data_IF_601768759013
#
_entry.id   IF_601768759013
#
_cell.length_a   1.000
_cell.length_b   1.000
_cell.length_c   1.000
_cell.angle_alpha   90.00
_cell.angle_beta   90.00
_cell.angle_gamma   90.00
#
_symmetry.space_group_name_H-M   'P 1'
#
loop_
_entity.id
_entity.type
_entity.pdbx_description
1 polymer ?
#
# COMPACT_ATOMS: atom_id res chain seq x y z
N UNK A 1 -13.61 15.12 -1.72
CA UNK A 1 -13.37 13.68 -1.60
C UNK A 1 -13.29 14.03 -3.29
N UNK A 2 -12.33 13.04 -4.10
CA UNK A 2 -12.46 12.89 -5.35
C UNK A 2 -13.53 11.61 -6.06
N UNK A 3 -13.88 12.10 -6.95
CA UNK A 3 -14.74 11.41 -7.80
C UNK A 3 -14.89 9.75 -7.51
N UNK A 4 -13.76 9.51 -7.87
CA UNK A 4 -13.41 8.06 -7.75
C UNK A 4 -13.78 7.17 -6.37
N UNK A 5 -13.43 8.28 -5.11
CA UNK A 5 -13.60 7.62 -3.65
C UNK A 5 -15.40 7.40 -3.47
N UNK A 6 -16.16 7.98 -4.54
CA UNK A 6 -17.82 7.90 -3.96
C UNK A 6 -18.06 6.59 -4.71
N UNK A 7 -16.74 5.95 -5.84
CA UNK A 7 -17.11 4.38 -6.38
C UNK A 7 -17.02 3.23 -5.93
N UNK A 8 -15.85 3.49 -4.55
CA UNK A 8 -15.85 2.69 -3.30
C UNK A 8 -16.30 2.88 -2.26
N UNK A 9 -17.04 3.76 -1.84
CA UNK A 9 -17.80 3.59 -0.51
C UNK A 9 -18.74 2.64 -0.51
N UNK A 10 -19.27 2.42 -1.13
CA UNK A 10 -20.60 1.03 -1.34
C UNK A 10 -19.86 -0.38 -1.51
N UNK A 11 -19.81 -1.35 -0.78
CA UNK A 11 -19.40 -2.69 -0.82
C UNK A 11 -20.31 -3.78 -1.47
N UNK A 12 -19.95 -3.51 -3.18
CA UNK A 12 -20.66 -4.41 -3.89
C UNK A 12 -19.80 -5.65 -4.08
N UNK A 13 -20.28 -6.80 -3.20
CA UNK A 13 -19.49 -8.46 -3.65
C UNK A 13 -19.44 -8.65 -4.67
N UNK A 14 -18.49 -9.24 -4.69
CA UNK A 14 -17.78 -10.09 -6.19
C UNK A 14 -17.14 -11.71 -5.49
N UNK A 15 -17.56 -12.14 -6.07
CA UNK A 15 -16.99 -14.07 -5.85
C UNK A 15 -15.43 -13.79 -5.38
N UNK A 16 -15.07 -14.45 -4.47
CA UNK A 16 -13.20 -14.01 -4.37
C UNK A 16 -12.34 -15.54 -4.99
N UNK A 17 -13.39 -16.06 -5.83
CA UNK A 17 -13.16 -16.90 -6.67
C UNK A 17 -11.12 -17.21 -7.03
N UNK A 18 -11.64 -15.84 -8.15
CA UNK A 18 -10.36 -15.69 -9.29
C UNK A 18 -8.99 -15.35 -8.47
N UNK A 19 -9.43 -14.98 -7.06
CA UNK A 19 -7.96 -14.53 -6.33
C UNK A 19 -7.61 -16.10 -5.45
N UNK A 20 -8.77 -16.77 -4.83
CA UNK A 20 -8.87 -17.92 -4.28
C UNK A 20 -8.17 -19.50 -5.02
N UNK A 21 -8.23 -19.22 -6.02
CA UNK A 21 -8.39 -20.57 -7.15
C UNK A 21 -8.91 -21.50 -6.49
N UNK A 22 -8.07 -22.66 -6.22
CA UNK A 22 -8.66 -23.87 -5.82
C UNK A 22 -9.36 -23.96 -3.87
N UNK A 23 -8.26 -23.44 -3.53
CA UNK A 23 -8.92 -22.45 -1.99
C UNK A 23 -10.35 -22.16 -2.25
N UNK A 24 -11.39 -21.63 -2.78
CA UNK A 24 -12.38 -21.15 -2.78
C UNK A 24 -13.44 -22.68 -2.68
N UNK A 25 -13.00 -23.46 -2.80
CA UNK A 25 -14.14 -24.59 -2.67
C UNK A 25 -14.02 -25.13 -1.05
N UNK A 26 -13.76 -24.32 0.02
CA UNK A 26 -13.30 -24.54 1.19
C UNK A 26 -13.63 -23.31 1.68
N UNK A 27 -14.13 -22.16 0.72
CA UNK A 27 -14.32 -20.67 1.14
C UNK A 27 -15.47 -20.84 0.43
N UNK A 28 -17.13 -21.22 0.15
CA UNK A 28 -17.71 -20.79 -1.17
C UNK A 28 -18.74 -19.53 -0.73
N UNK A 29 -18.50 -18.63 0.60
CA UNK A 29 -18.99 -17.50 0.93
C UNK A 29 -18.21 -16.90 0.37
N UNK A 30 -16.86 -17.01 0.62
CA UNK A 30 -15.88 -15.36 0.55
C UNK A 30 -16.27 -14.87 -0.60
N UNK A 31 -16.61 -13.55 -0.60
CA UNK A 31 -16.84 -11.84 -1.02
C UNK A 31 -15.67 -10.90 -1.10
N UNK A 32 -15.21 -10.53 -1.96
CA UNK A 32 -14.08 -9.38 -1.86
C UNK A 32 -15.16 -7.87 -2.70
N UNK A 33 -14.46 -6.70 -2.64
CA UNK A 33 -14.89 -5.74 -3.28
C UNK A 33 -14.83 -5.74 -4.93
N UNK A 34 -16.18 -5.55 -5.44
CA UNK A 34 -16.08 -5.81 -6.91
C UNK A 34 -15.48 -5.00 -7.91
N UNK A 35 -15.14 -3.69 -7.30
CA UNK A 35 -14.29 -2.78 -8.43
C UNK A 35 -12.82 -3.26 -8.06
N UNK A 36 -12.52 -3.45 -7.20
CA UNK A 36 -10.83 -3.77 -6.65
C UNK A 36 -10.86 -5.34 -7.55
N UNK A 37 -11.84 -6.06 -7.21
CA UNK A 37 -11.46 -7.12 -7.67
C UNK A 37 -11.73 -7.22 -9.51
N UNK A 38 -12.22 -6.15 -10.11
CA UNK A 38 -12.56 -5.99 -11.56
C UNK A 38 -11.40 -5.03 -11.78
N UNK A 39 -10.75 -4.14 -11.03
CA UNK A 39 -9.51 -3.19 -11.40
C UNK A 39 -8.36 -3.91 -11.79
N UNK A 40 -7.89 -5.43 -10.94
CA UNK A 40 -7.52 -6.05 -10.47
C UNK A 40 -7.27 -7.02 -11.55
N UNK A 41 -8.57 -7.83 -11.78
CA UNK A 41 -8.68 -8.54 -12.89
C UNK A 41 -8.84 -8.53 -14.67
N UNK A 42 -9.29 -7.08 -14.61
CA UNK A 42 -9.73 -7.13 -15.79
C UNK A 42 -8.66 -6.73 -17.26
N UNK A 43 -8.89 -7.08 -18.62
CA UNK A 43 -7.65 -7.03 -19.77
C UNK A 43 -8.60 -6.39 -20.62
N UNK A 44 -7.72 -5.82 -21.42
CA UNK A 44 -8.10 -4.75 -22.28
C UNK A 44 -7.85 -4.84 -23.60
N UNK A 45 -8.08 -6.03 -24.47
CA UNK A 45 -7.24 -5.87 -26.04
C UNK A 45 -6.69 -5.32 -26.73
N UNK A 46 -7.70 -3.67 -26.50
CA UNK A 46 -7.26 -2.39 -27.21
C UNK A 46 -6.45 -1.65 -26.63
N UNK A 47 -6.11 -2.17 -25.46
CA UNK A 47 -4.93 -1.49 -24.83
C UNK A 47 -3.46 -1.62 -24.98
N UNK A 48 -2.51 -1.18 -24.98
CA UNK A 48 -1.58 -1.60 -25.47
C UNK A 48 -0.45 -1.75 -24.32
N UNK A 49 -0.72 -1.76 -23.25
CA UNK A 49 -0.10 -2.14 -21.66
C UNK A 49 -1.37 -3.02 -21.53
N UNK A 50 -2.81 -2.76 -21.39
CA UNK A 50 -3.71 -3.86 -20.56
C UNK A 50 -4.26 -4.98 -21.60
N UNK A 51 -3.59 -5.65 -22.52
CA UNK A 51 -4.18 -6.58 -22.93
C UNK A 51 -4.12 -8.19 -22.19
N UNK A 52 -3.12 -8.08 -21.21
CA UNK A 52 -3.36 -8.90 -20.01
C UNK A 52 -3.60 -8.03 -19.07
N UNK A 53 -4.27 -8.90 -18.18
CA UNK A 53 -4.93 -7.59 -16.63
C UNK A 53 -3.42 -7.71 -15.41
N UNK A 54 -3.71 -6.98 -14.93
CA UNK A 54 -2.79 -6.25 -13.81
C UNK A 54 -2.82 -7.76 -13.07
N UNK A 55 -3.39 -8.77 -12.91
CA UNK A 55 -3.18 -10.20 -11.94
C UNK A 55 -2.60 -10.91 -12.83
N UNK A 56 -2.81 -11.32 -13.85
CA UNK A 56 -1.81 -12.12 -15.11
C UNK A 56 -0.52 -11.82 -15.28
N UNK A 57 -0.25 -10.46 -15.48
CA UNK A 57 1.04 -9.71 -15.84
C UNK A 57 1.55 -10.30 -14.32
N UNK A 58 1.32 -9.73 -12.94
CA UNK A 58 2.56 -9.70 -11.67
C UNK A 58 2.23 -11.70 -11.77
N UNK A 59 1.20 -12.57 -11.61
CA UNK A 59 1.40 -14.13 -11.67
C UNK A 59 2.58 -14.33 -12.54
N UNK A 60 2.45 -13.81 -13.49
CA UNK A 60 3.89 -14.54 -14.61
C UNK A 60 4.81 -14.05 -14.03
N UNK A 61 5.07 -12.79 -14.10
CA UNK A 61 6.79 -12.56 -13.18
C UNK A 61 6.59 -12.26 -12.07
N UNK A 62 6.16 -12.91 -11.16
CA UNK A 62 6.78 -13.80 -9.83
C UNK A 62 6.61 -15.22 -9.60
N UNK A 63 6.16 -16.03 -10.55
CA UNK A 63 6.39 -17.39 -11.29
C UNK A 63 7.43 -17.31 -11.76
N UNK A 64 8.00 -16.76 -12.41
CA UNK A 64 8.99 -16.22 -13.60
C UNK A 64 10.52 -16.33 -12.53
N UNK A 65 10.23 -15.17 -11.33
CA UNK A 65 11.24 -14.65 -10.60
C UNK A 65 11.42 -16.13 -9.34
N UNK A 66 10.27 -16.62 -9.11
CA UNK A 66 10.25 -17.49 -7.64
C UNK A 66 11.32 -18.87 -8.51
N UNK A 67 11.34 -18.92 -9.78
CA UNK A 67 11.58 -20.04 -10.56
C UNK A 67 13.37 -19.85 -10.51
N UNK A 68 13.43 -18.44 -11.09
CA UNK A 68 15.05 -18.20 -11.20
C UNK A 68 15.84 -17.60 -10.11
N UNK A 69 15.14 -17.62 -8.93
CA UNK A 69 15.87 -17.44 -7.58
C UNK A 69 15.64 -18.39 -6.72
N UNK A 70 15.56 -19.82 -7.38
CA UNK A 70 14.99 -20.92 -6.61
C UNK A 70 15.78 -21.49 -5.95
N UNK A 71 17.21 -21.28 -5.75
CA UNK A 71 18.19 -21.95 -5.13
C UNK A 71 18.84 -20.51 -3.98
N UNK A 72 18.20 -19.73 -4.06
CA UNK A 72 18.25 -18.75 -2.55
C UNK A 72 17.00 -19.19 -1.96
N UNK A 73 17.07 -18.04 -0.57
CA UNK A 73 15.90 -18.03 0.25
C UNK A 73 15.47 -16.98 0.17
N UNK A 74 14.31 -16.58 -0.53
CA UNK A 74 13.53 -15.51 -1.06
C UNK A 74 12.56 -15.33 -0.09
N UNK A 75 11.64 -13.85 -0.29
CA UNK A 75 10.68 -13.61 0.35
C UNK A 75 9.69 -12.39 -0.89
N UNK A 76 8.47 -12.43 -0.74
CA UNK A 76 7.80 -11.58 -1.23
C UNK A 76 7.13 -10.61 -0.72
N UNK A 77 7.69 -9.03 -1.10
CA UNK A 77 6.94 -8.28 -0.10
C UNK A 77 5.97 -7.37 -1.04
N UNK A 78 4.34 -7.09 -1.24
CA UNK A 78 3.57 -6.81 -2.22
C UNK A 78 3.22 -5.25 -0.82
N UNK A 79 3.05 -3.90 -1.57
CA UNK A 79 3.64 -2.54 -1.07
C UNK A 79 2.40 -1.58 -1.73
N UNK A 80 1.05 -1.09 -1.03
CA UNK A 80 0.32 -0.38 -1.55
C UNK A 80 -0.08 0.92 -0.79
N UNK A 81 -1.08 1.73 -1.43
CA UNK A 81 -1.31 2.84 -0.43
C UNK A 81 -2.71 3.25 -1.19
N UNK A 82 -4.04 3.09 -0.55
CA UNK A 82 -5.36 3.66 -1.04
C UNK A 82 -6.40 2.42 -1.70
N UNK A 83 -6.58 2.53 -2.46
CA UNK A 83 -6.97 1.85 -3.52
C UNK A 83 -5.66 0.55 -4.10
N UNK A 84 -4.24 1.02 -4.00
CA UNK A 84 -3.17 0.15 -4.44
C UNK A 84 -3.20 -0.53 -3.34
N UNK A 85 -3.21 0.06 -2.20
CA UNK A 85 -3.09 -1.27 -0.87
C UNK A 85 -4.35 -2.25 -0.86
N UNK A 86 -5.64 -1.76 -1.46
CA UNK A 86 -6.60 -2.95 -1.80
C UNK A 86 -6.30 -4.04 -2.73
N UNK A 87 -5.57 -3.94 -3.57
CA UNK A 87 -4.82 -4.15 -5.12
C UNK A 87 -4.39 -5.17 -4.33
N UNK A 88 -3.14 -4.91 -3.26
CA UNK A 88 -2.24 -5.67 -2.56
C UNK A 88 -2.43 -6.91 -2.07
N UNK A 89 -3.46 -6.29 -1.42
CA UNK A 89 -4.20 -7.51 -0.86
C UNK A 89 -4.78 -8.68 -1.36
N UNK A 90 -5.61 -8.21 -2.33
CA UNK A 90 -5.99 -9.04 -3.90
C UNK A 90 -4.99 -9.88 -4.02
N UNK A 91 -3.59 -9.55 -4.32
CA UNK A 91 -2.13 -9.76 -5.01
C UNK A 91 -1.58 -10.82 -4.31
N UNK A 92 -1.43 -10.08 -2.81
CA UNK A 92 -0.62 -11.35 -1.88
C UNK A 92 -1.65 -12.49 -1.70
N UNK A 93 -2.90 -12.38 -1.88
CA UNK A 93 -4.01 -13.72 -1.51
C UNK A 93 -3.69 -14.54 -2.48
N UNK A 94 -3.86 -14.03 -4.07
CA UNK A 94 -3.56 -14.78 -5.12
C UNK A 94 -1.95 -15.38 -5.08
N UNK A 95 -1.19 -14.47 -5.12
CA UNK A 95 0.56 -15.39 -5.06
C UNK A 95 0.37 -16.44 -4.37
N UNK A 96 -0.63 -16.61 -3.29
CA UNK A 96 -0.23 -17.82 -2.10
C UNK A 96 -1.35 -19.11 -2.53
N UNK A 97 -2.77 -18.63 -3.01
CA UNK A 97 -3.25 -19.58 -3.11
C UNK A 97 -3.33 -19.90 -4.46
N UNK A 98 -2.61 -19.56 -5.61
CA UNK A 98 -2.49 -20.10 -6.58
C UNK A 98 -0.63 -19.95 -6.51
N UNK A 99 -0.30 -20.31 -5.44
CA UNK A 99 0.97 -20.91 -5.76
C UNK A 99 2.03 -20.22 -6.33
N UNK A 100 1.73 -19.26 -6.78
CA UNK A 100 3.24 -17.99 -7.53
C UNK A 100 4.31 -18.10 -6.68
N UNK A 101 4.12 -18.21 -5.26
CA UNK A 101 5.26 -18.31 -4.26
C UNK A 101 6.25 -19.15 -4.28
N UNK A 102 6.40 -20.03 -5.21
CA UNK A 102 6.48 -21.68 -4.84
C UNK A 102 6.86 -22.11 -6.42
N UNK A 103 8.48 -22.44 -6.27
CA UNK A 103 9.05 -23.00 -7.79
C UNK A 103 8.23 -24.27 -7.92
N UNK A 104 8.43 -24.96 -9.15
CA UNK A 104 7.50 -25.96 -9.76
C UNK A 104 8.76 -26.95 -9.92
N UNK A 105 10.08 -26.45 -9.97
CA UNK A 105 11.37 -27.17 -10.38
C UNK A 105 11.77 -27.66 -9.09
N UNK A 106 11.41 -27.77 -7.78
CA UNK A 106 12.04 -27.83 -6.79
C UNK A 106 12.08 -29.74 -6.41
N UNK A 107 12.87 -30.26 -7.12
CA UNK A 107 12.89 -31.47 -6.71
C UNK A 107 13.22 -31.89 -5.36
N UNK A 108 13.84 -30.95 -4.46
CA UNK A 108 13.73 -31.75 -3.06
C UNK A 108 12.93 -30.64 -1.75
N UNK A 109 11.72 -30.25 -2.58
CA UNK A 109 10.43 -29.67 -1.25
C UNK A 109 10.61 -28.49 -1.31
N UNK A 110 11.73 -27.47 -1.18
CA UNK A 110 11.71 -25.87 -1.04
C UNK A 110 10.46 -25.53 -0.46
N UNK A 111 10.39 -25.34 0.80
CA UNK A 111 9.14 -24.25 1.01
C UNK A 111 8.95 -22.67 0.50
N UNK A 112 7.40 -22.98 -0.14
CA UNK A 112 6.89 -21.91 -0.23
C UNK A 112 7.88 -20.38 0.38
N UNK A 113 8.04 -19.37 -0.80
CA UNK A 113 8.62 -18.13 -0.10
C UNK A 113 7.42 -17.48 0.59
N UNK A 114 7.38 -16.83 1.69
CA UNK A 114 7.10 -16.10 2.12
C UNK A 114 5.97 -14.83 1.77
N UNK A 115 4.98 -14.50 2.00
CA UNK A 115 4.12 -13.11 1.39
C UNK A 115 4.09 -12.47 2.13
N UNK A 116 4.25 -10.87 2.27
CA UNK A 116 4.33 -10.07 3.08
C UNK A 116 3.13 -9.06 2.57
N UNK A 117 1.85 -8.37 2.83
CA UNK A 117 1.64 -7.22 2.54
C UNK A 117 2.02 -6.10 3.15
N UNK A 118 2.35 -5.13 2.85
CA UNK A 118 2.58 -4.04 3.98
C UNK A 118 1.70 -2.75 2.80
N UNK A 119 0.45 -2.64 4.06
CA UNK A 119 -0.30 -1.75 2.95
C UNK A 119 -0.73 -0.78 4.22
N UNK A 120 -0.65 0.72 3.32
CA UNK A 120 -1.24 1.87 4.09
C UNK A 120 -2.57 2.45 3.55
N UNK A 121 -3.34 2.79 4.29
CA UNK A 121 -4.60 3.56 4.10
C UNK A 121 -5.80 2.35 3.32
N UNK A 122 -5.33 1.22 3.60
CA UNK A 122 -6.63 0.23 3.06
C UNK A 122 -7.98 0.28 3.75
N UNK A 123 -8.13 0.91 2.69
CA UNK A 123 -10.07 0.33 2.73
C UNK A 123 -10.42 -1.39 3.00
N UNK A 124 -11.43 -1.41 3.79
CA UNK A 124 -12.04 -3.13 3.70
C UNK A 124 -12.07 -3.46 2.41
N UNK A 125 -11.44 -5.18 2.51
CA UNK A 125 -11.43 -5.46 1.46
C UNK A 125 -12.56 -6.57 0.83
N UNK A 126 -12.55 -7.31 1.91
CA UNK A 126 -13.33 -9.01 1.60
C UNK A 126 -14.36 -8.81 2.92
N UNK A 127 -15.30 -9.71 3.47
CA UNK A 127 -16.53 -10.68 4.07
C UNK A 127 -15.56 -11.71 5.06
N UNK A 128 -15.96 -12.04 6.30
CA UNK A 128 -15.69 -13.02 7.09
C UNK A 128 -15.14 -14.14 6.34
N UNK A 129 -15.80 -15.15 5.82
CA UNK A 129 -15.13 -16.16 5.01
C UNK A 129 -13.91 -15.98 3.82
N UNK A 130 -13.55 -14.33 3.49
CA UNK A 130 -12.70 -14.07 2.78
C UNK A 130 -11.53 -14.22 3.60
N UNK A 131 -11.79 -13.34 5.07
CA UNK A 131 -11.08 -13.38 6.18
C UNK A 131 -10.63 -14.63 6.89
N UNK A 132 -11.52 -15.54 6.65
CA UNK A 132 -10.95 -17.27 6.93
C UNK A 132 -10.01 -17.78 6.29
N UNK A 133 -10.28 -17.32 4.79
CA UNK A 133 -9.93 -18.22 4.08
C UNK A 133 -8.44 -17.02 4.15
N UNK A 134 -8.23 -15.84 4.01
CA UNK A 134 -6.82 -15.30 4.59
C UNK A 134 -6.16 -15.83 5.27
N UNK A 135 -6.53 -16.05 7.06
CA UNK A 135 -6.19 -16.40 8.20
C UNK A 135 -5.37 -17.82 7.84
N UNK A 136 -5.94 -18.86 6.99
CA UNK A 136 -5.52 -20.25 6.80
C UNK A 136 -4.39 -20.04 6.03
N UNK A 137 -4.23 -18.90 5.49
CA UNK A 137 -2.95 -19.32 4.74
C UNK A 137 -1.69 -19.09 6.00
N UNK A 138 -0.68 -19.90 5.72
CA UNK A 138 0.57 -19.84 6.90
C UNK A 138 1.87 -19.07 6.34
N UNK A 139 1.82 -19.05 4.98
CA UNK A 139 2.89 -18.01 4.22
C UNK A 139 2.57 -16.63 4.10
N UNK A 140 1.34 -16.50 4.40
CA UNK A 140 0.83 -15.09 4.18
C UNK A 140 0.99 -14.16 5.68
N UNK A 141 1.04 -13.22 5.22
CA UNK A 141 0.81 -12.11 6.61
C UNK A 141 0.70 -10.78 6.00
N UNK A 142 -0.10 -9.85 6.88
CA UNK A 142 -0.33 -8.47 6.30
C UNK A 142 -0.13 -7.35 7.47
N UNK A 143 0.47 -6.16 7.14
CA UNK A 143 0.59 -5.10 8.16
C UNK A 143 -0.03 -4.06 7.48
N UNK A 144 -0.74 -3.61 8.21
CA UNK A 144 -1.67 -2.53 8.12
C UNK A 144 -1.28 -0.95 8.67
N UNK A 145 -1.53 -0.34 8.10
CA UNK A 145 -0.72 0.72 8.20
C UNK A 145 -2.10 1.90 8.77
N UNK A 146 -2.47 2.05 9.70
CA UNK A 146 -4.10 3.38 9.97
C UNK A 146 -3.42 4.40 10.49
N UNK A 147 -3.61 5.35 9.80
CA UNK A 147 -3.62 6.78 10.50
C UNK A 147 -4.91 7.15 11.05
N UNK A 148 -5.35 7.25 12.51
CA UNK A 148 -6.20 7.72 13.28
C UNK A 148 -7.22 8.55 12.48
N UNK A 149 -6.76 9.50 11.76
CA UNK A 149 -7.44 10.85 11.49
C UNK A 149 -8.00 10.65 9.50
N UNK A 150 -7.67 9.78 9.15
CA UNK A 150 -7.79 9.40 7.90
C UNK A 150 -9.51 8.36 7.89
N UNK A 151 -10.14 8.99 7.40
CA UNK A 151 -11.72 8.44 7.06
C UNK A 151 -11.37 7.03 6.11
N UNK A 152 -10.28 7.13 5.11
CA UNK A 152 -10.65 6.51 4.16
C UNK A 152 -10.45 4.88 4.84
N UNK A 153 -9.68 4.21 5.45
CA UNK A 153 -9.55 3.21 6.39
C UNK A 153 -10.80 2.44 6.82
N UNK A 154 -11.86 3.08 6.92
CA UNK A 154 -12.96 3.17 8.23
C UNK A 154 -14.11 2.87 6.92
N UNK A 155 -14.27 3.33 5.73
CA UNK A 155 -14.91 2.66 4.68
C UNK A 155 -15.16 1.26 4.89
N UNK A 156 -17.00 1.06 4.80
CA UNK A 156 -16.96 -0.47 5.15
C UNK A 156 -16.30 -1.14 6.53
N UNK A 157 -17.02 -0.34 7.68
CA UNK A 157 -16.02 -0.87 9.11
C UNK A 157 -16.58 -2.04 9.30
N UNK A 158 -17.80 -2.37 8.97
CA UNK A 158 -18.38 -3.57 9.14
C UNK A 158 -18.29 -4.65 8.17
N UNK A 159 -17.00 -4.65 7.65
CA UNK A 159 -15.79 -6.01 7.11
C UNK A 159 -14.86 -5.63 7.89
N UNK A 160 -14.47 -7.34 8.02
CA UNK A 160 -13.25 -7.39 9.00
C UNK A 160 -12.00 -6.42 8.44
N UNK A 161 -11.16 -6.32 9.55
CA UNK A 161 -9.60 -6.38 9.52
C UNK A 161 -8.73 -7.62 8.89
N UNK A 162 -7.83 -7.45 7.61
CA UNK A 162 -7.04 -8.25 7.19
C UNK A 162 -5.75 -8.47 7.97
N UNK A 163 -4.87 -8.79 8.40
CA UNK A 163 -3.47 -9.22 9.29
C UNK A 163 -3.25 -7.82 10.56
N UNK A 164 -2.38 -7.73 10.73
CA UNK A 164 -2.20 -6.72 12.05
C UNK A 164 -2.15 -5.88 11.57
N UNK A 165 -2.64 -4.47 12.57
CA UNK A 165 -2.80 -3.34 12.47
C UNK A 165 -2.07 -2.02 13.20
N UNK A 166 -1.25 -1.50 12.57
CA UNK A 166 -0.46 -0.68 13.00
C UNK A 166 -0.77 0.85 13.11
N UNK A 167 -1.34 1.19 14.13
CA UNK A 167 -2.07 2.58 14.29
C UNK A 167 -0.88 3.54 14.33
N UNK A 168 -1.38 4.63 13.48
CA UNK A 168 -0.35 5.89 13.54
C UNK A 168 -1.53 7.18 13.99
N UNK A 169 -0.80 7.99 14.13
CA UNK A 169 -1.41 9.32 14.65
C UNK A 169 -0.43 10.92 14.02
N UNK A 170 -1.33 11.30 12.75
CA UNK A 170 -0.10 11.91 12.35
C UNK A 170 -0.80 13.46 13.01
N UNK A 171 -2.08 13.33 13.46
CA UNK A 171 -2.31 14.64 13.86
C UNK A 171 -1.33 15.28 15.51
N UNK A 172 -0.78 14.50 15.94
CA UNK A 172 0.39 14.92 16.46
C UNK A 172 1.68 15.40 16.47
N UNK A 173 1.67 14.98 14.72
CA UNK A 173 2.89 16.11 14.53
C UNK A 173 3.00 17.74 14.27
N UNK A 174 4.74 18.25 15.31
CA UNK A 174 4.61 19.11 14.87
C UNK A 174 5.17 20.02 13.54
N UNK A 175 5.19 18.62 12.59
CA UNK A 175 5.87 19.38 11.64
C UNK A 175 4.75 20.04 10.59
N UNK A 176 3.38 19.06 10.55
CA UNK A 176 2.18 19.16 9.62
C UNK A 176 0.91 20.46 9.93
N UNK A 177 0.57 21.07 8.75
CA UNK A 177 -0.03 22.19 8.73
C UNK A 177 -1.16 21.31 8.12
N UNK A 178 -2.58 21.61 8.77
CA UNK A 178 -4.02 21.25 8.54
C UNK A 178 -4.18 19.47 8.13
N UNK A 179 -3.46 18.45 9.76
CA UNK A 179 -3.29 17.18 9.44
C UNK A 179 -4.62 16.35 8.84
N UNK A 180 -5.83 17.30 9.34
CA UNK A 180 -6.67 15.69 8.87
C UNK A 180 -7.09 16.35 7.21
N UNK A 181 -6.90 17.38 7.05
CA UNK A 181 -7.10 17.41 5.51
C UNK A 181 -6.09 16.89 4.19
N UNK A 182 -4.52 16.58 5.41
CA UNK A 182 -3.74 15.52 4.99
C UNK A 182 -3.44 14.19 4.84
N UNK A 183 -4.74 13.91 5.92
CA UNK A 183 -4.81 12.47 6.67
C UNK A 183 -4.15 11.38 5.79
N UNK A 184 -4.95 11.36 4.10
CA UNK A 184 -4.80 10.74 3.52
C UNK A 184 -3.39 10.56 2.40
N UNK A 185 -2.57 11.31 2.49
CA UNK A 185 -1.35 11.34 1.78
C UNK A 185 -0.44 10.38 2.18
N UNK A 186 0.13 9.88 0.61
CA UNK A 186 1.23 8.94 1.61
C UNK A 186 2.51 9.29 2.20
N UNK A 187 2.81 10.55 1.77
CA UNK A 187 3.69 11.16 2.55
C UNK A 187 4.09 11.59 3.99
N UNK A 188 2.64 11.81 4.01
CA UNK A 188 2.01 11.86 6.02
C UNK A 188 1.89 10.69 6.50
N UNK A 189 1.60 9.17 5.75
CA UNK A 189 1.47 7.93 5.89
C UNK A 189 3.44 7.64 6.66
N UNK A 190 4.11 8.03 5.46
CA UNK A 190 5.17 7.68 5.82
C UNK A 190 6.28 8.57 6.24
N UNK A 191 5.71 9.72 7.30
CA UNK A 191 6.31 10.30 7.86
C UNK A 191 5.45 9.80 9.37
N UNK A 192 4.50 9.75 9.42
CA UNK A 192 3.59 8.78 10.10
C UNK A 192 4.16 7.54 11.11
N UNK A 193 5.01 6.80 10.16
CA UNK A 193 5.95 5.72 10.27
C UNK A 193 7.16 5.66 10.66
N UNK A 194 7.56 6.50 10.52
CA UNK A 194 9.01 7.36 10.73
C UNK A 194 9.12 8.14 12.07
N UNK A 195 8.15 8.42 12.88
CA UNK A 195 8.28 8.81 14.22
C UNK A 195 7.49 7.94 15.10
N UNK A 196 7.76 8.07 16.26
CA UNK A 196 7.04 7.99 17.29
C UNK A 196 5.99 8.35 18.24
N UNK A 197 4.89 7.61 18.52
CA UNK A 197 3.45 8.61 19.30
C UNK A 197 3.59 8.60 20.11
N UNK A 198 3.29 8.95 21.31
CA UNK A 198 3.16 9.09 23.06
C UNK A 198 4.27 8.98 23.13
N UNK A 199 5.34 9.47 23.43
CA UNK A 199 6.59 10.16 23.83
C UNK A 199 6.17 9.79 25.58
N UNK A 200 6.98 9.00 26.39
CA UNK A 200 6.82 8.57 27.67
C UNK A 200 7.06 10.09 28.46
N UNK A 201 7.29 11.13 28.16
CA UNK A 201 7.02 12.77 28.82
C UNK A 201 5.65 13.05 28.56
N UNK A 202 4.53 12.24 27.78
CA UNK A 202 3.37 12.81 28.04
C UNK A 202 2.62 13.58 26.56
N UNK A 203 2.62 12.92 25.55
CA UNK A 203 2.19 13.10 24.18
C UNK A 203 2.67 13.88 23.53
N UNK A 204 2.86 13.39 22.26
CA UNK A 204 3.70 14.25 21.26
C UNK A 204 3.75 13.14 20.19
N UNK A 205 4.90 14.00 18.85
CA UNK A 205 5.56 13.01 18.00
C UNK A 205 7.07 13.00 17.41
N UNK A 206 7.59 12.15 18.09
CA UNK A 206 9.25 12.36 17.57
C UNK A 206 9.73 11.36 16.45
N UNK A 207 10.33 12.20 15.55
CA UNK A 207 10.68 11.72 14.43
C UNK A 207 11.88 10.87 14.70
N UNK A 208 12.24 9.86 14.36
CA UNK A 208 13.04 9.17 15.32
C UNK A 208 13.96 8.03 13.59
N UNK A 209 13.12 8.25 12.61
CA UNK A 209 13.86 7.85 11.75
C UNK A 209 14.68 9.21 10.70
N UNK A 210 15.81 8.87 10.05
CA UNK A 210 15.95 10.60 9.97
C UNK A 210 15.50 10.21 8.43
N UNK A 211 13.88 10.94 8.58
CA UNK A 211 13.74 11.19 7.00
C UNK A 211 13.48 12.35 7.02
N UNK A 212 13.42 12.89 5.60
CA UNK A 212 13.45 14.28 5.09
C UNK A 212 12.24 15.04 5.25
N UNK A 213 11.69 15.93 6.11
CA UNK A 213 10.65 16.53 6.67
C UNK A 213 10.20 17.47 5.13
N UNK A 214 11.08 17.70 4.20
CA UNK A 214 10.55 18.34 2.59
C UNK A 214 9.67 17.17 2.03
N UNK A 215 9.53 15.95 2.12
CA UNK A 215 9.02 15.45 1.55
C UNK A 215 7.49 15.33 2.01
N UNK A 216 6.92 16.09 3.18
CA UNK A 216 5.45 15.92 3.43
C UNK A 216 5.46 17.16 2.40
N UNK A 217 6.10 18.11 1.77
CA UNK A 217 5.50 19.18 0.30
C UNK A 217 6.06 18.32 -0.86
N UNK A 218 6.28 17.39 -1.00
CA UNK A 218 6.49 16.72 -2.31
C UNK A 218 5.61 16.56 -3.44
N UNK A 219 3.83 16.43 -3.05
CA UNK A 219 3.34 15.98 -3.83
C UNK A 219 2.24 16.71 -3.31
N UNK A 220 2.25 17.81 -2.40
CA UNK A 220 1.05 18.30 -1.58
C UNK A 220 1.64 19.75 -1.15
N UNK A 221 0.55 20.54 -0.07
CA UNK A 221 0.85 21.33 0.70
C UNK A 221 0.70 21.21 2.38
N UNK A 222 1.94 20.13 2.79
CA UNK A 222 1.26 19.65 4.03
C UNK A 222 1.92 19.77 5.24
N UNK A 223 3.58 20.88 4.90
CA UNK A 223 4.56 20.95 5.54
C UNK A 223 4.15 22.24 5.93
N UNK A 224 4.51 22.63 7.37
CA UNK A 224 3.81 24.12 8.10
C UNK A 224 4.85 25.28 7.62
N UNK A 225 4.40 26.29 7.35
CA UNK A 225 5.16 27.47 6.41
C UNK A 225 6.80 27.76 7.13
N UNK A 226 6.59 27.77 8.22
CA UNK A 226 7.86 27.59 8.66
C UNK A 226 8.89 26.95 8.20
N UNK A 227 9.04 26.19 7.54
CA UNK A 227 9.93 25.28 6.34
C UNK A 227 10.02 25.99 5.03
N UNK A 228 11.18 26.48 4.74
CA UNK A 228 11.53 26.97 3.52
C UNK A 228 11.07 25.94 2.50
N UNK A 229 10.03 25.16 2.36
CA UNK A 229 9.91 24.30 1.75
C UNK A 229 8.38 24.67 0.42
N UNK A 230 8.72 24.72 -0.92
CA UNK A 230 7.71 24.79 -1.88
C UNK A 230 6.55 23.72 -1.64
N UNK A 231 5.20 23.99 -1.80
CA UNK A 231 4.47 22.97 -1.78
C UNK A 231 4.61 22.51 -3.20
N UNK A 232 3.90 21.10 -3.39
CA UNK A 232 4.09 20.09 -4.66
C UNK A 232 5.66 20.26 -5.16
N UNK A 233 6.45 20.37 -4.68
CA UNK A 233 7.80 20.63 -5.13
C UNK A 233 8.17 20.01 -6.60
N UNK A 234 8.19 19.03 -6.30
CA UNK A 234 7.88 17.03 -7.29
C UNK A 234 7.37 17.68 -8.60
N UNK A 235 7.76 18.33 -9.41
CA UNK A 235 7.34 18.70 -10.47
C UNK A 235 8.51 18.98 -11.59
N UNK A 236 7.99 18.83 -13.24
CA UNK A 236 8.96 19.17 -14.14
C UNK A 236 10.05 19.90 -13.93
N UNK A 237 9.85 20.95 -12.91
CA UNK A 237 10.84 22.53 -12.48
C UNK A 237 11.36 22.25 -11.60
N UNK A 238 10.93 21.10 -11.15
CA UNK A 238 11.63 21.13 -9.40
C UNK A 238 11.08 22.10 -8.44
N UNK A 239 10.64 23.05 -8.56
CA UNK A 239 10.74 24.33 -8.07
C UNK A 239 11.92 24.68 -7.28
N UNK A 240 13.54 24.99 -8.01
CA UNK A 240 14.45 24.68 -7.18
C UNK A 240 14.68 23.95 -5.96
N UNK A 241 14.50 23.07 -5.50
CA UNK A 241 14.31 21.52 -4.66
C UNK A 241 16.05 21.00 -5.66
N UNK A 242 16.92 20.53 -4.62
CA UNK A 242 18.19 20.45 -4.79
C UNK A 242 18.50 19.35 -3.54
N UNK A 243 19.32 18.23 -4.25
CA UNK A 243 19.87 17.50 -2.99
C UNK A 243 21.15 17.93 -2.80
N UNK A 244 21.43 18.07 -1.43
CA UNK A 244 22.57 18.53 -0.93
C UNK A 244 23.36 17.23 -0.77
N UNK A 245 24.85 17.14 -0.15
CA UNK A 245 25.59 16.52 0.03
C UNK A 245 25.20 15.40 1.24
N UNK A 246 24.24 15.81 2.08
CA UNK A 246 23.81 15.04 3.66
C UNK A 246 22.88 14.05 2.48
N UNK A 247 22.43 13.98 0.97
CA UNK A 247 21.46 13.49 0.94
C UNK A 247 19.95 14.20 1.00
N UNK A 248 19.76 15.86 1.77
CA UNK A 248 18.88 16.09 2.46
C UNK A 248 18.24 17.47 0.98
N UNK A 249 16.80 17.38 1.07
CA UNK A 249 16.46 18.06 0.16
C UNK A 249 16.31 19.82 0.53
N UNK A 250 17.01 20.77 0.15
CA UNK A 250 16.94 22.32 0.22
C UNK A 250 16.15 23.11 -0.97
N UNK A 251 16.31 24.10 -1.06
CA UNK A 251 15.52 24.95 -1.99
C UNK A 251 16.90 25.87 -2.15
N UNK A 252 17.19 25.90 -3.45
CA UNK A 252 18.44 26.50 -3.97
C UNK A 252 17.70 27.53 -4.56
N UNK A 253 18.61 28.98 -4.87
CA UNK A 253 17.83 29.80 -5.43
C UNK A 253 18.89 29.99 -6.97
N UNK A 254 18.15 29.24 -7.71
CA UNK A 254 18.92 29.17 -8.86
C UNK A 254 18.59 31.14 -10.49
N UNK A 255 19.56 31.12 -10.08
CA UNK A 255 19.78 32.82 -11.02
C UNK A 255 18.88 32.44 -12.13
N UNK A 256 17.89 33.47 -12.62
CA UNK A 256 17.08 33.17 -13.79
C UNK A 256 18.32 33.61 -14.75
N UNK A 257 19.21 32.64 -15.40
CA UNK A 257 19.60 32.48 -16.65
C UNK A 257 18.36 33.35 -17.97
N UNK A 258 18.47 34.64 -18.51
CA UNK A 258 17.74 35.31 -19.25
C UNK A 258 18.16 34.98 -20.90
#
# INVERSE_FOLDING_TARGET
MAEWAKDFVEFLPAPAEPVLGSAAAAYPSAYVHSGFLSVYTTSNANSELGKASARDQVLEEVTRLVELYNDEETSITVVGHSLGASLSILNAVDLVSNGANKASSSAGGQAPCPVTAVVLACPHVGNDSFKDAFDSFHDLKALHVRNKIDPVPEYMHWLPDLGVTLPIDTSLSPYLKDPEKKAHELECYLHGVAGVQGSPAGGGFDLVVDRDVALLNRFTDALKDEYPVPASWWVAEHKSMVKNEQGKWELKDFEQIY
#
